data_IF_686294601423
#
_entry.id   IF_686294601423
#
_cell.length_a   1.000
_cell.length_b   1.000
_cell.length_c   1.000
_cell.angle_alpha   90.00
_cell.angle_beta   90.00
_cell.angle_gamma   90.00
#
_symmetry.space_group_name_H-M   'P 1'
#
loop_
_entity.id
_entity.type
_entity.pdbx_description
1 polymer ?
#
# COMPACT_ATOMS: atom_id res chain seq x y z
N UNK A 1 -26.49 67.98 -43.50
CA UNK A 1 -27.95 68.17 -43.85
C UNK A 1 -27.91 69.36 -44.61
N UNK A 2 -28.58 69.64 -45.50
CA UNK A 2 -29.10 70.88 -46.73
C UNK A 2 -30.02 71.27 -46.21
N UNK A 3 -30.30 72.58 -46.27
CA UNK A 3 -31.76 73.63 -45.78
C UNK A 3 -32.44 72.84 -46.62
N UNK A 4 -32.90 72.48 -47.55
CA UNK A 4 -33.65 71.70 -48.58
C UNK A 4 -34.05 70.15 -47.27
N UNK A 5 -33.12 69.75 -46.65
CA UNK A 5 -33.64 68.37 -46.07
C UNK A 5 -34.02 68.83 -45.03
N UNK A 6 -33.78 69.61 -44.29
CA UNK A 6 -35.00 70.78 -43.33
C UNK A 6 -36.17 71.01 -43.56
N UNK A 7 -36.42 71.53 -44.54
CA UNK A 7 -37.81 71.38 -45.03
C UNK A 7 -38.78 70.84 -45.44
N UNK A 8 -37.56 69.99 -46.06
CA UNK A 8 -38.79 68.41 -46.58
C UNK A 8 -38.74 67.41 -44.91
N UNK A 9 -38.33 67.34 -44.04
CA UNK A 9 -38.61 66.64 -42.64
C UNK A 9 -39.46 67.68 -42.19
N UNK A 10 -39.29 68.89 -42.40
CA UNK A 10 -40.53 69.79 -41.65
C UNK A 10 -41.65 70.21 -42.27
N UNK A 11 -41.82 69.51 -43.27
CA UNK A 11 -43.52 69.61 -44.61
C UNK A 11 -44.34 68.66 -43.56
N UNK A 12 -45.44 68.97 -43.57
CA UNK A 12 -46.20 68.39 -42.62
C UNK A 12 -46.56 67.03 -43.66
N UNK A 13 -47.16 67.18 -44.81
CA UNK A 13 -47.57 66.01 -45.48
C UNK A 13 -46.59 64.44 -45.11
N UNK A 14 -44.99 65.25 -45.29
CA UNK A 14 -44.01 64.36 -44.92
C UNK A 14 -43.83 63.87 -43.61
N UNK A 15 -43.99 64.55 -42.66
CA UNK A 15 -44.16 64.11 -41.18
C UNK A 15 -45.45 63.09 -41.13
N UNK A 16 -46.61 63.40 -41.98
CA UNK A 16 -48.01 62.73 -40.86
C UNK A 16 -47.36 61.31 -41.78
N UNK A 17 -46.98 61.23 -43.03
CA UNK A 17 -46.47 59.59 -43.96
C UNK A 17 -45.55 58.80 -42.94
N UNK A 18 -44.73 59.97 -42.10
CA UNK A 18 -43.32 59.14 -41.42
C UNK A 18 -44.29 58.85 -39.56
N UNK A 19 -45.27 59.39 -39.78
CA UNK A 19 -45.82 59.29 -38.49
C UNK A 19 -46.96 58.04 -38.60
N UNK A 20 -47.61 57.96 -39.90
CA UNK A 20 -48.43 56.41 -40.10
C UNK A 20 -47.36 55.57 -40.23
N UNK A 21 -46.41 55.38 -41.03
CA UNK A 21 -45.69 54.58 -40.70
C UNK A 21 -44.94 54.15 -39.56
N UNK A 22 -44.95 55.02 -38.72
CA UNK A 22 -44.08 54.46 -37.09
C UNK A 22 -45.21 53.76 -36.61
N UNK A 23 -47.02 53.95 -36.84
CA UNK A 23 -47.94 53.98 -36.24
C UNK A 23 -48.32 52.09 -36.41
N UNK A 24 -47.89 52.12 -38.05
CA UNK A 24 -48.23 50.66 -38.75
C UNK A 24 -47.12 49.74 -37.80
N UNK A 25 -47.81 48.65 -37.27
CA UNK A 25 -47.80 47.27 -36.80
C UNK A 25 -46.59 46.39 -37.54
N UNK A 26 -47.14 46.59 -38.91
CA UNK A 26 -46.57 45.78 -40.27
C UNK A 26 -45.55 46.32 -40.51
N UNK A 27 -45.47 47.76 -40.35
CA UNK A 27 -43.38 48.50 -40.72
C UNK A 27 -42.81 48.30 -39.45
N UNK A 28 -43.55 48.55 -38.18
CA UNK A 28 -42.92 48.06 -36.91
C UNK A 28 -42.61 46.84 -36.46
N UNK A 29 -42.73 45.61 -36.65
CA UNK A 29 -42.74 44.62 -37.10
C UNK A 29 -41.25 44.30 -38.04
N UNK A 30 -41.63 44.65 -38.93
CA UNK A 30 -40.51 44.49 -40.26
C UNK A 30 -39.42 44.98 -39.75
N UNK A 31 -39.33 45.98 -39.57
CA UNK A 31 -37.83 46.81 -38.90
C UNK A 31 -37.34 46.38 -37.66
N UNK A 32 -38.49 46.06 -36.46
CA UNK A 32 -37.63 45.00 -35.91
C UNK A 32 -37.24 43.64 -36.12
N UNK A 33 -38.01 43.04 -37.24
CA UNK A 33 -36.89 41.61 -37.59
C UNK A 33 -35.72 41.46 -38.27
N UNK A 34 -35.28 42.86 -39.09
CA UNK A 34 -34.34 43.70 -39.58
C UNK A 34 -33.08 43.67 -38.41
N UNK A 35 -33.39 44.59 -37.30
CA UNK A 35 -32.92 44.66 -36.08
C UNK A 35 -32.62 43.60 -35.02
N UNK A 36 -33.30 42.33 -35.55
CA UNK A 36 -33.28 41.18 -33.97
C UNK A 36 -32.20 39.67 -34.84
N UNK A 37 -31.12 39.88 -34.72
CA UNK A 37 -30.47 38.63 -35.29
C UNK A 37 -30.24 37.45 -34.26
N UNK A 38 -31.78 37.02 -35.02
CA UNK A 38 -32.70 35.76 -34.83
C UNK A 38 -31.68 34.28 -34.97
N UNK A 39 -30.50 34.29 -35.34
CA UNK A 39 -29.43 33.91 -36.12
C UNK A 39 -28.35 33.12 -35.61
N UNK A 40 -28.00 34.29 -34.45
CA UNK A 40 -27.21 34.43 -33.41
C UNK A 40 -26.94 32.45 -32.85
N UNK A 41 -25.91 31.81 -33.29
CA UNK A 41 -26.06 30.77 -32.39
C UNK A 41 -24.34 31.51 -32.44
N UNK A 42 -23.90 30.65 -30.09
CA UNK A 42 -22.67 30.97 -29.97
C UNK A 42 -21.89 29.67 -30.41
N UNK A 43 -21.18 30.00 -31.68
CA UNK A 43 -20.48 28.62 -32.04
C UNK A 43 -19.43 28.20 -31.45
N UNK A 44 -18.47 28.52 -30.16
CA UNK A 44 -17.99 27.75 -29.42
C UNK A 44 -18.38 28.49 -27.63
N UNK A 45 -18.34 27.59 -26.99
CA UNK A 45 -17.59 27.52 -25.72
C UNK A 45 -15.83 26.96 -25.90
N UNK A 46 -15.23 27.94 -25.76
CA UNK A 46 -13.96 27.42 -25.34
C UNK A 46 -13.42 26.95 -23.64
N UNK A 47 -13.93 26.04 -23.78
CA UNK A 47 -13.56 24.56 -22.41
C UNK A 47 -14.30 25.50 -21.15
N UNK A 48 -14.92 24.83 -20.55
CA UNK A 48 -15.04 25.22 -19.44
C UNK A 48 -14.43 23.83 -18.63
N UNK A 49 -13.16 24.28 -17.44
CA UNK A 49 -12.15 23.80 -16.65
C UNK A 49 -12.60 23.27 -15.46
N UNK A 50 -12.27 22.06 -14.97
CA UNK A 50 -13.41 21.91 -13.73
C UNK A 50 -13.36 22.57 -12.52
N UNK A 51 -12.57 23.76 -12.54
CA UNK A 51 -12.06 24.43 -11.66
C UNK A 51 -13.03 25.85 -11.98
N UNK A 52 -13.28 26.07 -13.01
CA UNK A 52 -14.54 26.88 -13.56
C UNK A 52 -16.61 26.86 -13.01
N UNK A 53 -16.38 25.33 -12.36
CA UNK A 53 -17.76 24.69 -11.92
C UNK A 53 -17.95 25.02 -10.11
N UNK A 54 -18.09 26.35 -10.25
CA UNK A 54 -17.98 26.22 -8.87
C UNK A 54 -19.57 25.64 -8.51
N UNK A 55 -19.92 24.53 -8.15
CA UNK A 55 -21.11 23.67 -8.07
C UNK A 55 -21.79 24.71 -6.58
N UNK A 56 -22.29 25.53 -6.99
CA UNK A 56 -23.54 26.48 -5.70
C UNK A 56 -24.61 26.08 -6.01
N UNK A 57 -24.72 24.80 -5.82
CA UNK A 57 -26.24 24.08 -5.73
C UNK A 57 -26.91 23.58 -4.27
N UNK A 58 -27.19 24.17 -3.64
CA UNK A 58 -28.07 23.45 -2.13
C UNK A 58 -28.97 22.37 -2.77
N UNK A 59 -29.05 21.24 -3.22
CA UNK A 59 -29.71 20.21 -3.42
C UNK A 59 -31.01 20.38 -3.43
N UNK A 60 -32.35 20.52 -4.01
CA UNK A 60 -33.64 20.54 -3.52
C UNK A 60 -33.81 18.96 -3.04
N UNK A 61 -34.04 19.10 -1.57
CA UNK A 61 -34.82 17.89 -1.40
C UNK A 61 -35.71 17.02 -1.68
N UNK A 62 -36.45 17.38 -2.53
CA UNK A 62 -37.15 16.54 -3.55
C UNK A 62 -36.90 17.32 -4.99
N UNK A 63 -36.22 16.33 -5.82
CA UNK A 63 -36.29 16.64 -7.48
C UNK A 63 -37.49 15.80 -8.18
N UNK A 64 -37.54 16.22 -9.42
CA UNK A 64 -38.53 15.99 -10.52
C UNK A 64 -37.82 14.61 -10.91
N UNK A 65 -39.09 13.36 -11.40
CA UNK A 65 -38.87 12.48 -11.97
C UNK A 65 -37.93 12.75 -13.26
N UNK A 66 -36.95 12.76 -13.61
CA UNK A 66 -35.86 12.59 -14.78
C UNK A 66 -35.56 10.93 -15.17
N UNK A 67 -35.96 10.28 -16.60
CA UNK A 67 -35.68 8.78 -17.34
C UNK A 67 -34.00 8.74 -16.73
N UNK A 68 -33.47 7.55 -16.62
CA UNK A 68 -32.70 7.11 -15.96
C UNK A 68 -31.12 7.56 -17.06
N UNK A 69 -30.62 8.89 -16.62
CA UNK A 69 -29.41 9.28 -16.98
C UNK A 69 -29.16 9.45 -15.79
N UNK A 70 -27.78 8.63 -15.28
CA UNK A 70 -27.25 9.11 -13.78
C UNK A 70 -26.63 10.12 -14.19
N UNK A 71 -26.54 11.40 -13.33
CA UNK A 71 -26.03 12.44 -13.00
C UNK A 71 -24.75 12.83 -13.45
N UNK A 72 -23.95 13.48 -13.79
CA UNK A 72 -22.73 13.79 -13.11
C UNK A 72 -22.11 13.99 -11.67
N UNK A 73 -23.08 13.95 -10.72
CA UNK A 73 -23.15 13.64 -9.39
C UNK A 73 -23.03 12.23 -8.85
N UNK A 74 -23.55 11.31 -9.63
CA UNK A 74 -23.75 9.97 -9.45
C UNK A 74 -22.40 8.89 -9.72
N UNK A 75 -22.56 9.59 -11.05
CA UNK A 75 -20.83 9.47 -11.52
C UNK A 75 -19.83 9.25 -10.39
N UNK A 76 -20.07 10.46 -9.70
CA UNK A 76 -18.26 10.89 -9.06
C UNK A 76 -18.75 9.96 -7.99
N UNK A 77 -19.75 10.30 -7.23
CA UNK A 77 -20.28 9.38 -6.24
C UNK A 77 -19.69 8.15 -6.20
N UNK A 78 -19.98 7.34 -7.36
CA UNK A 78 -19.49 6.07 -7.75
C UNK A 78 -18.41 6.04 -7.49
N UNK A 79 -17.44 6.82 -8.37
CA UNK A 79 -16.32 6.87 -8.42
C UNK A 79 -15.40 6.85 -7.14
N UNK A 80 -16.16 8.19 -5.89
CA UNK A 80 -15.31 8.00 -5.05
C UNK A 80 -15.72 6.46 -3.71
N UNK A 81 -16.59 5.72 -3.55
CA UNK A 81 -16.74 4.44 -3.32
C UNK A 81 -16.12 3.21 -3.86
N UNK A 82 -15.92 3.54 -5.00
CA UNK A 82 -14.91 2.23 -5.78
C UNK A 82 -13.34 2.81 -5.28
N UNK A 83 -12.81 4.07 -5.39
CA UNK A 83 -11.93 4.45 -4.74
C UNK A 83 -11.62 3.98 -3.46
N UNK A 84 -12.97 4.61 -2.63
CA UNK A 84 -12.53 4.07 -1.23
C UNK A 84 -12.56 2.14 -1.16
N UNK A 85 -13.31 1.67 -1.73
CA UNK A 85 -13.12 -0.12 -1.60
C UNK A 85 -12.56 -0.35 -1.94
N UNK A 86 -11.03 0.06 -3.40
CA UNK A 86 -9.82 0.06 -3.77
C UNK A 86 -9.17 -0.03 -2.66
N UNK A 87 -8.90 1.21 -1.64
CA UNK A 87 -7.96 1.24 -0.77
C UNK A 87 -8.05 0.37 0.66
N UNK A 88 -9.43 -0.07 0.92
CA UNK A 88 -9.55 -1.03 1.70
C UNK A 88 -9.16 -2.30 1.47
N UNK A 89 -9.45 -2.94 0.27
CA UNK A 89 -9.06 -4.13 -0.46
C UNK A 89 -7.28 -3.76 -0.38
N UNK A 90 -6.50 -3.10 -0.97
CA UNK A 90 -5.19 -2.84 -0.72
C UNK A 90 -5.04 -2.76 0.46
N UNK A 91 -5.22 -2.79 1.60
CA UNK A 91 -4.95 -2.16 3.00
C UNK A 91 -5.05 -3.72 3.78
N UNK A 92 -6.03 -4.59 3.37
CA UNK A 92 -6.82 -6.07 3.37
C UNK A 92 -5.27 -6.83 2.93
N UNK A 93 -5.07 -6.85 1.59
CA UNK A 93 -3.84 -7.17 0.93
C UNK A 93 -2.32 -7.67 2.06
N UNK A 94 -2.34 -5.62 2.08
CA UNK A 94 -1.23 -5.55 2.70
C UNK A 94 -0.79 -6.02 4.34
N UNK A 95 -1.84 -6.67 4.41
CA UNK A 95 -2.20 -7.47 6.08
C UNK A 95 -1.84 -9.18 5.74
N UNK A 96 -2.50 -9.42 4.56
CA UNK A 96 -2.42 -10.92 4.75
C UNK A 96 -1.59 -11.66 3.86
N UNK A 97 -0.74 -10.82 2.59
CA UNK A 97 0.04 -11.15 2.05
C UNK A 97 1.30 -11.75 2.65
N UNK A 98 2.09 -10.43 3.93
CA UNK A 98 2.78 -11.21 4.65
C UNK A 98 2.73 -12.38 5.46
N UNK A 99 1.94 -13.00 5.96
CA UNK A 99 1.24 -13.67 6.93
C UNK A 99 1.14 -14.92 5.52
N UNK A 100 0.78 -15.03 5.01
CA UNK A 100 1.05 -15.83 3.58
C UNK A 100 1.69 -16.39 3.04
N UNK A 101 3.17 -15.53 2.95
CA UNK A 101 4.57 -15.92 2.66
C UNK A 101 5.29 -16.32 4.17
N UNK A 102 5.02 -15.64 5.07
CA UNK A 102 5.98 -16.09 6.32
C UNK A 102 4.68 -16.05 7.44
N UNK A 103 3.80 -17.11 7.99
CA UNK A 103 3.26 -17.28 9.45
C UNK A 103 3.95 -17.69 10.00
N UNK A 104 3.72 -17.14 11.39
CA UNK A 104 4.23 -17.24 12.90
C UNK A 104 5.16 -18.50 12.74
N UNK A 105 6.43 -18.92 12.80
CA UNK A 105 7.05 -19.58 13.25
C UNK A 105 8.06 -19.94 11.69
N UNK A 106 7.46 -19.39 10.83
CA UNK A 106 8.65 -19.34 9.88
C UNK A 106 10.03 -19.25 9.62
N UNK A 107 11.07 -19.79 9.11
CA UNK A 107 12.29 -19.82 9.45
C UNK A 107 12.83 -19.21 7.85
N UNK A 108 13.38 -17.92 8.00
CA UNK A 108 14.15 -16.96 6.89
C UNK A 108 15.55 -17.41 7.00
N UNK A 109 16.31 -17.46 5.88
CA UNK A 109 17.73 -18.04 6.23
C UNK A 109 18.37 -16.90 4.75
N UNK A 110 19.55 -16.14 5.32
CA UNK A 110 20.30 -15.57 4.05
C UNK A 110 21.72 -15.44 4.62
N UNK A 111 22.47 -15.23 3.49
CA UNK A 111 23.86 -14.30 4.14
C UNK A 111 23.82 -13.10 4.27
N UNK A 112 22.97 -12.42 4.73
CA UNK A 112 22.54 -11.26 4.70
C UNK A 112 23.14 -11.67 6.52
N UNK A 113 23.99 -10.33 7.05
CA UNK A 113 23.60 -9.65 8.43
C UNK A 113 22.45 -8.93 8.70
N UNK A 114 21.63 -8.26 8.20
CA UNK A 114 20.98 -7.20 7.91
C UNK A 114 19.58 -8.41 8.95
N UNK A 115 19.08 -7.76 9.92
CA UNK A 115 17.73 -8.00 10.11
C UNK A 115 16.59 -8.13 9.60
N UNK A 116 15.81 -9.26 9.22
CA UNK A 116 14.80 -9.94 8.46
C UNK A 116 13.87 -7.98 7.89
N UNK A 117 13.33 -7.91 9.88
CA UNK A 117 12.35 -7.02 9.52
C UNK A 117 12.79 -5.71 8.66
N UNK A 118 14.01 -5.73 8.81
CA UNK A 118 14.27 -4.37 8.08
C UNK A 118 14.42 -4.62 6.33
N UNK A 119 14.60 -6.23 5.98
CA UNK A 119 14.93 -6.67 4.48
C UNK A 119 13.86 -6.55 3.80
N UNK A 120 12.43 -7.16 4.53
CA UNK A 120 11.10 -7.38 4.96
C UNK A 120 10.07 -6.75 4.77
N UNK A 121 10.42 -5.37 5.61
CA UNK A 121 9.39 -4.41 5.91
C UNK A 121 8.60 -4.61 7.10
N UNK A 122 8.71 -6.06 7.58
CA UNK A 122 7.35 -6.61 8.42
C UNK A 122 7.64 -7.89 9.36
N UNK A 123 7.30 -8.21 9.96
CA UNK A 123 7.10 -9.14 11.01
C UNK A 123 8.27 -8.85 12.71
N UNK A 124 7.99 -9.92 13.05
CA UNK A 124 8.71 -9.90 14.54
C UNK A 124 9.70 -11.24 14.04
N UNK A 125 11.17 -10.36 14.35
CA UNK A 125 12.18 -12.09 14.08
C UNK A 125 12.67 -12.27 15.09
N UNK A 126 13.04 -13.49 15.38
CA UNK A 126 13.99 -13.81 16.64
C UNK A 126 15.10 -14.62 16.06
N UNK A 127 16.83 -14.29 16.38
CA UNK A 127 17.87 -15.28 15.80
C UNK A 127 17.64 -16.41 16.17
N UNK A 128 18.19 -17.41 15.22
CA UNK A 128 18.26 -18.89 15.79
C UNK A 128 19.85 -19.09 16.08
N UNK A 129 20.88 -19.00 17.20
CA UNK A 129 21.63 -19.53 17.37
C UNK A 129 22.64 -20.49 18.80
N UNK A 130 23.60 -21.01 17.75
CA UNK A 130 24.33 -22.05 18.82
C UNK A 130 23.45 -23.37 18.18
N UNK A 131 22.78 -22.93 17.09
CA UNK A 131 21.67 -24.71 16.54
C UNK A 131 22.06 -24.61 15.06
N UNK A 132 21.58 -26.13 14.44
CA UNK A 132 21.54 -26.04 13.21
C UNK A 132 20.47 -26.77 13.27
N UNK A 133 19.54 -26.21 11.92
CA UNK A 133 18.40 -27.04 11.38
C UNK A 133 18.59 -28.57 11.24
N UNK A 134 17.66 -29.44 11.73
CA UNK A 134 17.40 -30.89 11.94
C UNK A 134 16.16 -31.35 11.08
N UNK A 135 15.82 -32.12 10.13
CA UNK A 135 15.09 -32.76 9.42
C UNK A 135 14.21 -33.76 10.69
N UNK A 136 13.35 -33.50 11.73
CA UNK A 136 13.20 -34.58 13.06
C UNK A 136 11.60 -34.98 12.13
N UNK A 137 11.19 -36.56 12.57
CA UNK A 137 9.97 -36.86 12.35
C UNK A 137 9.36 -36.69 13.67
N UNK A 138 9.65 -36.18 14.61
CA UNK A 138 9.47 -35.64 16.33
C UNK A 138 9.67 -34.26 16.29
N UNK A 139 8.87 -34.13 17.34
CA UNK A 139 8.70 -32.63 17.21
C UNK A 139 9.84 -31.91 18.84
N UNK A 140 10.40 -30.90 18.05
CA UNK A 140 11.36 -29.73 19.35
C UNK A 140 12.38 -30.72 20.08
N UNK A 141 13.03 -31.73 19.64
CA UNK A 141 14.38 -32.46 20.70
C UNK A 141 15.32 -31.01 20.03
N UNK A 142 15.81 -31.01 21.55
CA UNK A 142 17.34 -30.16 21.04
C UNK A 142 18.13 -30.71 21.63
N UNK A 143 19.67 -31.51 20.92
CA UNK A 143 20.58 -32.29 21.50
C UNK A 143 21.72 -31.71 20.44
N UNK A 144 22.95 -33.21 20.71
CA UNK A 144 24.36 -32.87 20.20
C UNK A 144 24.81 -32.09 21.02
N UNK A 145 26.20 -32.43 20.99
CA UNK A 145 27.49 -32.10 22.12
C UNK A 145 28.40 -31.72 20.89
N UNK A 146 28.89 -30.49 21.28
CA UNK A 146 30.78 -29.78 20.23
C UNK A 146 31.47 -30.56 21.14
N UNK A 147 31.33 -31.23 22.54
CA UNK A 147 32.08 -31.97 23.32
C UNK A 147 31.74 -33.27 24.17
N UNK A 148 32.74 -34.32 24.23
CA UNK A 148 32.21 -35.66 24.57
C UNK A 148 32.62 -35.51 26.41
N UNK A 149 31.58 -35.82 26.76
CA UNK A 149 31.46 -36.53 28.54
C UNK A 149 31.54 -37.67 28.98
N UNK A 150 31.82 -37.82 30.04
CA UNK A 150 31.07 -38.66 30.73
C UNK A 150 30.20 -39.78 30.27
N UNK A 151 29.01 -39.48 30.33
CA UNK A 151 27.82 -39.45 29.30
C UNK A 151 27.73 -40.50 28.20
N UNK A 152 28.81 -39.58 27.50
CA UNK A 152 29.01 -39.96 26.05
C UNK A 152 30.10 -41.27 25.35
N UNK A 153 30.80 -41.91 26.83
CA UNK A 153 31.47 -43.00 26.72
C UNK A 153 30.89 -44.14 27.44
N UNK A 154 31.09 -45.18 26.14
CA UNK A 154 30.30 -46.94 26.79
C UNK A 154 31.31 -46.96 28.07
N UNK A 155 30.80 -47.77 28.90
CA UNK A 155 31.16 -48.68 30.17
C UNK A 155 32.39 -49.22 29.68
N UNK A 156 33.29 -48.74 30.20
CA UNK A 156 35.27 -49.40 29.81
C UNK A 156 35.60 -49.56 31.32
N UNK A 157 36.39 -51.10 31.50
CA UNK A 157 37.38 -51.56 32.44
C UNK A 157 38.68 -50.97 32.24
N UNK A 158 39.84 -51.17 32.95
CA UNK A 158 41.14 -51.38 33.05
C UNK A 158 41.27 -52.85 33.63
N UNK A 159 42.03 -53.41 32.90
CA UNK A 159 42.76 -54.64 33.45
C UNK A 159 44.22 -54.02 34.33
N UNK A 160 43.96 -53.82 35.63
CA UNK A 160 45.58 -53.42 36.33
C UNK A 160 45.57 -54.33 37.51
N UNK A 161 46.60 -54.83 37.39
CA UNK A 161 47.14 -55.37 39.23
C UNK A 161 47.67 -54.50 39.41
N UNK A 162 47.48 -53.55 40.28
CA UNK A 162 48.07 -53.05 41.43
C UNK A 162 47.52 -52.82 42.82
N UNK A 163 48.47 -53.45 43.62
CA UNK A 163 48.64 -54.01 45.38
C UNK A 163 49.42 -52.79 45.86
N UNK A 164 48.38 -51.96 46.86
CA UNK A 164 49.01 -51.16 47.92
C UNK A 164 49.23 -52.33 49.05
N UNK A 165 48.36 -53.52 49.21
CA UNK A 165 48.41 -54.23 50.27
C UNK A 165 49.97 -55.37 50.54
N UNK A 166 50.32 -55.50 48.69
CA UNK A 166 51.37 -56.58 48.87
C UNK A 166 52.37 -55.66 48.11
N UNK A 167 53.74 -56.18 48.27
CA UNK A 167 55.27 -55.80 47.34
C UNK A 167 54.51 -56.36 46.28
N UNK A 168 53.91 -55.06 45.08
CA UNK A 168 53.57 -55.61 43.70
C UNK A 168 54.58 -56.70 43.43
N UNK A 169 54.18 -56.59 41.56
CA UNK A 169 55.54 -57.43 40.45
C UNK A 169 56.60 -56.65 40.62
N UNK A 170 57.58 -57.40 41.73
CA UNK A 170 59.08 -56.57 41.64
C UNK A 170 60.02 -57.85 42.23
N UNK A 171 61.24 -57.86 41.71
CA UNK A 171 62.26 -58.73 42.44
C UNK A 171 63.13 -58.14 43.28
N UNK A 172 63.69 -58.40 44.29
CA UNK A 172 64.63 -58.24 45.22
C UNK A 172 65.98 -59.02 44.82
N UNK A 173 67.25 -58.63 44.57
CA UNK A 173 68.40 -58.99 44.77
C UNK A 173 68.95 -59.21 46.64
N UNK A 174 68.88 -60.25 47.07
CA UNK A 174 69.59 -60.05 47.89
C UNK A 174 71.21 -60.58 48.43
N UNK A 175 72.12 -60.02 48.88
CA UNK A 175 73.71 -60.54 48.93
C UNK A 175 73.53 -60.95 50.27
N UNK A 176 73.82 -62.11 50.77
CA UNK A 176 73.77 -62.74 52.37
C UNK A 176 75.68 -62.34 52.40
N UNK A 177 75.70 -61.54 53.53
CA UNK A 177 77.06 -61.09 54.02
C UNK A 177 76.69 -62.23 55.44
N UNK A 178 77.78 -63.35 55.01
CA UNK A 178 77.99 -64.20 55.79
C UNK A 178 78.77 -63.30 57.44
N UNK A 179 77.39 -63.51 58.75
CA UNK A 179 78.23 -63.09 60.05
C UNK A 179 78.18 -64.40 60.81
N UNK A 180 79.61 -64.49 60.68
CA UNK A 180 80.30 -65.46 61.93
C UNK A 180 80.31 -64.69 63.31
N UNK A 181 79.96 -65.72 63.94
CA UNK A 181 79.82 -65.85 65.46
C UNK A 181 80.14 -66.90 66.32
N UNK A 182 81.18 -66.50 67.29
CA UNK A 182 82.08 -67.57 67.66
C UNK A 182 81.41 -67.74 69.03
N UNK A 183 81.61 -69.03 69.43
CA UNK A 183 82.01 -69.84 70.60
C UNK A 183 81.05 -69.41 71.74
#
# INVERSE_FOLDING_TARGET
>A
MDIEDFKTKADTGWVSGCLDLKADKTYVNDELEKKADKTHTHTSFTTFTADDITLNTTLPSKGPTIPPATSLVDTLISNDNSIMHLRQELNVLKQILPNLIYPVGSLYVSMNSTRPEVVLGFGTWTQIVDRFLYCANSSKETGGSKTISGENLPAHSHYIDLSTSQAGWHKHRYWDWYSYDKR
#
